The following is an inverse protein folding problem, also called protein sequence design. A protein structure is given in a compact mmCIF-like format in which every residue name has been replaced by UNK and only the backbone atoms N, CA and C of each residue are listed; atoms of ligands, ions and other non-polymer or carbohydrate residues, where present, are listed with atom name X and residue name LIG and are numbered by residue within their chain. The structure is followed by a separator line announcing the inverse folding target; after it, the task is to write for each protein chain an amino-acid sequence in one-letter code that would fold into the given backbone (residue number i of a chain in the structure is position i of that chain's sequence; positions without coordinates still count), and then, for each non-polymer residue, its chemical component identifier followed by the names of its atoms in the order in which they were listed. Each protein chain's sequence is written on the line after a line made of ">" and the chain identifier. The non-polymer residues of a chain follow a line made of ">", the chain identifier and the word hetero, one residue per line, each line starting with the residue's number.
data_IF_456655835036
#
_entry.id   IF_456655835036
#
_cell.length_a   1.000
_cell.length_b   1.000
_cell.length_c   1.000
_cell.angle_alpha   90.00
_cell.angle_beta   90.00
_cell.angle_gamma   90.00
#
_symmetry.space_group_name_H-M   'P 1'
#
loop_
_entity.id
_entity.type
_entity.pdbx_description
1 polymer ?
#
# COMPACT_ATOMS: atom_id res chain seq x y z
N UNK A 1 0.82 -21.10 22.49
CA UNK A 1 0.08 -19.45 22.66
C UNK A 1 0.83 -18.66 21.34
N UNK A 2 2.18 -19.17 21.13
CA UNK A 2 3.34 -18.06 20.34
C UNK A 2 2.65 -18.13 19.01
N UNK A 3 2.02 -19.04 18.47
CA UNK A 3 1.74 -18.95 16.81
C UNK A 3 0.86 -17.71 16.28
N UNK A 4 -0.02 -17.33 16.85
CA UNK A 4 -0.70 -16.18 16.66
C UNK A 4 -0.29 -14.55 16.73
N UNK A 5 0.96 -14.54 17.07
CA UNK A 5 1.40 -13.08 16.94
C UNK A 5 2.56 -12.78 15.58
N UNK A 6 2.93 -13.69 15.02
CA UNK A 6 3.05 -13.66 13.57
C UNK A 6 2.59 -13.12 12.72
N UNK A 7 1.18 -13.88 12.53
CA UNK A 7 0.70 -13.12 11.81
C UNK A 7 -0.27 -11.91 11.61
N UNK A 8 -0.39 -12.11 13.12
CA UNK A 8 -1.05 -10.26 13.90
C UNK A 8 -0.44 -9.62 13.56
N UNK A 9 1.08 -9.56 13.52
CA UNK A 9 2.51 -8.71 13.26
C UNK A 9 2.33 -8.12 11.76
N UNK A 10 2.28 -9.37 10.67
CA UNK A 10 2.36 -9.30 9.01
C UNK A 10 1.29 -8.31 8.91
N UNK A 11 0.16 -8.26 9.62
CA UNK A 11 -1.37 -7.81 9.34
C UNK A 11 -1.14 -6.06 9.73
N UNK A 12 -0.79 -5.95 10.70
CA UNK A 12 -0.38 -4.51 11.01
C UNK A 12 0.67 -3.86 10.38
N UNK A 13 1.68 -4.50 9.63
CA UNK A 13 2.66 -3.88 8.74
C UNK A 13 1.88 -3.76 7.49
N UNK A 14 1.66 -4.92 6.99
CA UNK A 14 0.73 -4.52 6.00
C UNK A 14 -0.21 -3.81 5.79
N UNK A 15 -0.99 -3.37 6.91
CA UNK A 15 -1.71 -1.93 6.96
C UNK A 15 -1.25 -0.76 6.98
N UNK A 16 -0.25 -0.46 7.65
CA UNK A 16 1.13 0.26 7.39
C UNK A 16 1.15 0.80 6.49
N UNK A 17 1.73 -0.35 5.44
CA UNK A 17 2.28 -0.48 3.70
C UNK A 17 1.25 0.75 2.89
N UNK A 18 0.16 -0.29 3.32
CA UNK A 18 -1.21 0.57 2.68
C UNK A 18 -1.24 1.87 2.77
N UNK A 19 -1.42 2.33 4.44
CA UNK A 19 -1.71 3.90 4.73
C UNK A 19 -0.46 4.66 4.23
N UNK A 20 0.63 4.08 4.05
CA UNK A 20 1.66 4.73 3.40
C UNK A 20 1.73 4.61 1.68
N UNK A 21 1.06 4.02 1.78
CA UNK A 21 1.22 3.47 -0.49
C UNK A 21 0.59 5.18 -0.74
N UNK A 22 -0.04 6.07 -0.53
CA UNK A 22 -0.21 7.39 -1.03
C UNK A 22 0.57 8.40 -0.75
N UNK A 23 1.68 8.53 0.13
CA UNK A 23 2.19 9.40 0.42
C UNK A 23 3.38 9.76 -0.51
N UNK A 24 4.20 8.99 -1.09
CA UNK A 24 5.24 8.61 -1.99
C UNK A 24 4.77 9.98 -3.06
N UNK A 25 3.16 9.58 -3.54
CA UNK A 25 2.39 10.22 -4.59
C UNK A 25 2.63 11.25 -4.36
N UNK A 26 1.93 11.90 -3.01
CA UNK A 26 1.37 13.21 -2.36
C UNK A 26 2.75 14.00 -2.06
N UNK A 27 4.01 13.11 -1.94
CA UNK A 27 5.81 14.30 -1.42
C UNK A 27 6.19 14.24 -3.30
N UNK A 28 5.79 13.56 -3.83
CA UNK A 28 6.46 14.02 -5.46
C UNK A 28 5.76 14.93 -6.20
N UNK A 29 4.20 14.28 -5.82
CA UNK A 29 3.13 15.62 -6.51
C UNK A 29 3.40 17.01 -6.37
N UNK A 30 3.81 17.14 -4.78
CA UNK A 30 4.25 18.61 -3.84
C UNK A 30 5.41 18.84 -4.29
N UNK A 31 6.90 18.20 -4.83
CA UNK A 31 8.03 18.62 -4.50
C UNK A 31 8.36 18.78 -6.02
N UNK A 32 7.68 18.10 -7.08
CA UNK A 32 8.33 18.33 -7.92
C UNK A 32 7.09 19.04 -8.91
N UNK A 33 6.99 20.30 -8.18
CA UNK A 33 6.36 21.59 -9.06
C UNK A 33 6.47 21.67 -10.18
N UNK A 34 5.37 22.01 -11.76
CA UNK A 34 5.57 22.81 -12.38
C UNK A 34 6.27 22.48 -13.61
N UNK A 35 6.99 21.23 -13.82
CA UNK A 35 7.83 21.23 -14.90
C UNK A 35 6.46 20.19 -15.90
N UNK A 36 6.08 21.49 -16.37
CA UNK A 36 5.23 21.10 -17.60
C UNK A 36 5.36 19.86 -18.88
N UNK A 37 6.13 18.94 -18.80
CA UNK A 37 6.48 17.95 -19.53
C UNK A 37 5.09 17.03 -20.06
N UNK A 38 4.53 16.92 -20.88
CA UNK A 38 4.06 15.83 -21.07
C UNK A 38 4.17 14.04 -20.32
N UNK A 39 5.67 14.08 -21.10
CA UNK A 39 6.12 12.49 -19.83
C UNK A 39 6.03 12.93 -18.81
N UNK A 40 5.74 14.06 -17.92
CA UNK A 40 5.84 13.82 -16.83
C UNK A 40 4.38 13.68 -16.34
N UNK A 41 3.25 13.95 -17.05
CA UNK A 41 1.92 14.03 -17.30
C UNK A 41 1.65 12.48 -16.60
N UNK A 42 2.21 11.95 -17.57
CA UNK A 42 1.92 10.51 -17.86
C UNK A 42 2.50 9.50 -16.38
N UNK A 43 3.71 9.55 -16.18
CA UNK A 43 4.37 9.32 -15.26
C UNK A 43 3.26 9.35 -13.74
N UNK A 44 3.06 10.97 -13.69
CA UNK A 44 2.26 10.77 -12.02
C UNK A 44 1.45 10.25 -12.37
N UNK A 45 0.29 10.05 -13.71
CA UNK A 45 -0.36 9.16 -13.51
C UNK A 45 -0.33 7.96 -13.75
N UNK A 46 0.69 7.11 -13.86
CA UNK A 46 1.08 5.54 -13.72
C UNK A 46 1.26 5.60 -11.96
N UNK A 47 2.08 6.65 -11.18
CA UNK A 47 2.20 6.50 -9.97
C UNK A 47 0.81 6.82 -9.34
N UNK A 48 0.18 7.60 -9.66
CA UNK A 48 -1.04 7.77 -8.61
C UNK A 48 -1.90 6.12 -9.24
N UNK A 49 -2.17 5.27 -10.22
CA UNK A 49 -2.65 4.52 -9.92
C UNK A 49 -2.07 3.20 -9.36
N UNK A 50 -0.36 2.97 -9.16
CA UNK A 50 0.29 2.20 -8.52
C UNK A 50 -0.04 2.41 -7.16
N UNK A 51 0.35 3.59 -6.68
CA UNK A 51 -0.28 4.24 -5.18
C UNK A 51 -1.69 3.97 -4.63
N UNK A 52 -2.34 4.32 -5.52
CA UNK A 52 -4.21 4.43 -5.02
C UNK A 52 -4.70 2.90 -5.05
N UNK A 53 -4.64 2.29 -6.21
CA UNK A 53 -5.08 1.38 -6.38
C UNK A 53 -4.54 -0.35 -6.48
N UNK A 54 -2.99 -0.18 -7.14
CA UNK A 54 -2.57 -1.57 -6.77
C UNK A 54 -2.61 -2.23 -5.85
N UNK A 55 -1.32 -1.09 -5.17
CA UNK A 55 -0.66 -1.07 -3.68
C UNK A 55 -1.91 -1.78 -2.57
N UNK A 56 -2.78 -0.57 -2.50
CA UNK A 56 -4.15 -0.83 -1.82
C UNK A 56 -4.60 -2.28 -1.45
N UNK A 57 -4.62 -2.59 -2.74
CA UNK A 57 -5.50 -3.36 -3.20
C UNK A 57 -4.41 -4.76 -2.76
N UNK A 58 -3.37 -4.32 -2.75
CA UNK A 58 -2.76 -6.12 -2.78
C UNK A 58 -2.50 -6.09 -1.72
N UNK A 59 -1.82 -5.35 -0.38
CA UNK A 59 -2.22 -5.35 0.58
C UNK A 59 -3.00 -5.62 1.59
N UNK A 60 -4.20 -4.94 1.20
CA UNK A 60 -6.19 -5.59 1.82
C UNK A 60 -5.78 -7.33 1.66
N UNK A 61 -5.64 -7.27 -0.07
CA UNK A 61 -5.43 -8.67 0.04
C UNK A 61 -4.65 -9.89 0.87
N UNK A 62 -3.35 -9.42 1.11
CA UNK A 62 -2.38 -9.75 2.44
C UNK A 62 -3.07 -9.61 3.53
N UNK A 63 -3.81 -8.83 4.17
CA UNK A 63 -4.66 -8.73 5.39
C UNK A 63 -5.31 -9.68 5.48
N UNK A 64 -6.32 -9.99 4.49
CA UNK A 64 -7.11 -11.07 3.97
C UNK A 64 -7.00 -12.41 4.56
N UNK A 65 -5.57 -12.37 3.37
CA UNK A 65 -4.81 -13.74 3.61
C UNK A 65 -4.43 -14.15 4.88
N UNK A 66 -3.76 -13.06 5.86
CA UNK A 66 -3.60 -13.31 7.35
C UNK A 66 -4.64 -13.68 8.24
N UNK A 67 -5.99 -12.89 7.63
CA UNK A 67 -6.90 -13.00 8.78
C UNK A 67 -7.39 -14.46 8.68
N UNK A 68 -7.74 -14.75 6.76
CA UNK A 68 -8.30 -16.56 6.79
C UNK A 68 -7.31 -17.79 8.01
N UNK A 69 -5.73 -16.95 7.79
CA UNK A 69 -4.95 -17.79 8.65
C UNK A 69 -5.23 -17.99 10.08
N UNK A 70 -5.40 -16.54 10.69
CA UNK A 70 -5.50 -16.71 12.18
C UNK A 70 -7.54 -17.44 12.53
N UNK A 71 -8.16 -17.13 11.91
CA UNK A 71 -9.14 -17.71 11.09
C UNK A 71 -9.53 -19.37 11.84
N UNK A 72 -8.95 -20.09 11.12
CA UNK A 72 -8.25 -21.21 10.54
C UNK A 72 -7.37 -22.02 11.77
N UNK A 73 -6.86 -21.07 12.54
CA UNK A 73 -6.07 -21.59 13.89
C UNK A 73 -6.88 -21.43 15.42
N UNK A 74 -8.15 -20.97 15.17
CA UNK A 74 -8.81 -21.06 16.34
C UNK A 74 -9.78 -22.61 16.40
#
# INVERSE_FOLDING_TARGET
>A
KRATVEPLFWMAVSALMMAASPLPFTIYYYNLGHMRDLNQTEFLCYLQKVCMEILPFFFNTLITFFTLLLGTQR
#
